data_IF_237750563836
#
_entry.id   IF_237750563836
#
_cell.length_a   1.000
_cell.length_b   1.000
_cell.length_c   1.000
_cell.angle_alpha   90.00
_cell.angle_beta   90.00
_cell.angle_gamma   90.00
#
_symmetry.space_group_name_H-M   'P 1'
#
loop_
_entity.id
_entity.type
_entity.pdbx_description
1 polymer ?
#
# COMPACT_ATOMS: atom_id res chain seq x y z
N UNK A 1 -10.92 -1.12 4.70
CA UNK A 1 -10.13 -1.30 5.49
C UNK A 1 -9.00 -0.54 4.70
N UNK A 2 -7.90 0.79 4.68
CA UNK A 2 -7.08 1.39 3.89
C UNK A 2 -5.65 1.14 3.96
N UNK A 3 -5.09 0.77 2.45
CA UNK A 3 -3.51 0.60 2.46
C UNK A 3 -2.75 1.53 2.18
N UNK A 4 -1.73 1.73 2.67
CA UNK A 4 -1.07 3.59 2.23
C UNK A 4 -0.20 3.12 1.56
N UNK A 5 0.43 3.33 0.88
CA UNK A 5 1.27 3.40 -0.41
C UNK A 5 2.77 3.44 0.43
N UNK A 6 3.64 2.65 0.31
CA UNK A 6 4.73 2.90 0.84
C UNK A 6 6.07 3.79 0.62
N UNK A 7 5.67 4.22 -0.54
CA UNK A 7 6.63 5.77 -0.98
C UNK A 7 6.13 7.29 -0.54
N UNK A 8 4.40 7.05 -0.64
CA UNK A 8 4.23 8.77 -0.96
C UNK A 8 2.93 8.80 0.34
N UNK A 9 2.85 7.56 0.59
CA UNK A 9 1.97 7.91 1.89
C UNK A 9 0.51 7.93 1.87
N UNK A 10 0.13 7.51 0.42
CA UNK A 10 -1.23 7.82 -0.02
C UNK A 10 -2.24 6.62 0.76
N UNK A 11 -2.94 7.43 1.11
CA UNK A 11 -4.77 5.82 1.40
C UNK A 11 -5.11 4.93 0.06
N UNK A 12 -4.99 3.73 0.08
CA UNK A 12 -6.17 3.59 -1.52
C UNK A 12 -6.60 2.34 -0.72
N UNK A 13 -8.29 2.58 -0.96
CA UNK A 13 -8.79 0.63 -0.60
C UNK A 13 -8.47 -0.14 -1.23
N UNK A 14 -8.11 -0.80 -0.18
CA UNK A 14 -7.72 -2.79 -0.49
C UNK A 14 -8.26 -3.47 -1.65
N UNK A 15 -9.59 -2.84 -1.74
CA UNK A 15 -10.27 -3.12 -2.70
C UNK A 15 -9.87 -3.09 -4.41
N UNK A 16 -9.01 -1.86 -4.23
CA UNK A 16 -8.57 -1.75 -5.70
C UNK A 16 -7.42 -2.67 -6.14
N UNK A 17 -6.83 -3.25 -4.98
CA UNK A 17 -5.56 -4.65 -5.64
C UNK A 17 -6.70 -5.69 -6.42
N UNK A 18 -7.75 -5.73 -6.21
CA UNK A 18 -8.28 -6.74 -7.01
C UNK A 18 -9.02 -5.85 -8.41
N UNK A 19 -8.99 -4.94 -8.53
CA UNK A 19 -9.29 -3.63 -10.04
C UNK A 19 -8.06 -3.48 -10.96
N UNK A 20 -6.83 -3.64 -10.11
CA UNK A 20 -5.47 -3.59 -10.70
C UNK A 20 -5.43 -4.30 -12.20
N UNK A 21 -4.84 -3.39 -13.22
CA UNK A 21 -4.97 -4.26 -14.47
C UNK A 21 -4.06 -5.06 -14.75
N UNK A 22 -4.34 -6.25 -15.52
CA UNK A 22 -3.85 -7.02 -16.12
C UNK A 22 -2.67 -8.30 -15.11
N UNK A 23 -3.08 -8.19 -13.71
CA UNK A 23 -2.47 -8.52 -12.75
C UNK A 23 -3.68 -9.40 -11.99
N UNK A 24 -3.70 -10.46 -11.52
CA UNK A 24 -4.33 -11.46 -10.04
C UNK A 24 -4.26 -10.42 -8.71
N UNK A 25 -4.90 -10.65 -7.84
CA UNK A 25 -5.00 -9.95 -6.36
C UNK A 25 -3.27 -9.98 -5.50
N UNK A 26 -2.71 -11.46 -6.06
CA UNK A 26 -1.42 -11.85 -5.20
C UNK A 26 -0.21 -10.89 -5.66
N UNK A 27 -0.37 -10.64 -7.14
CA UNK A 27 0.80 -10.12 -7.90
C UNK A 27 0.44 -9.09 -7.99
N UNK A 28 -0.86 -8.15 -7.73
CA UNK A 28 -1.03 -6.85 -7.32
C UNK A 28 -0.78 -6.76 -6.10
N UNK A 29 -0.83 -7.22 -5.04
CA UNK A 29 -0.40 -7.00 -3.81
C UNK A 29 1.07 -6.69 -3.40
N UNK A 30 2.03 -8.13 -4.06
CA UNK A 30 3.29 -7.86 -4.72
C UNK A 30 3.61 -6.71 -4.65
N UNK A 31 3.69 -6.14 -6.03
CA UNK A 31 4.16 -5.04 -6.55
C UNK A 31 3.19 -3.58 -5.87
N UNK A 32 2.25 -3.69 -5.20
CA UNK A 32 2.38 -2.92 -4.57
C UNK A 32 2.89 -2.59 -3.50
N UNK A 33 3.74 -3.42 -2.82
CA UNK A 33 4.77 -3.15 -1.75
C UNK A 33 6.01 -2.91 -2.35
N UNK A 34 6.64 -2.97 -3.80
CA UNK A 34 7.39 -2.13 -4.61
C UNK A 34 7.39 -1.17 -5.12
N UNK A 35 6.37 -0.81 -5.83
CA UNK A 35 5.89 0.04 -6.52
C UNK A 35 4.58 1.21 -6.07
N UNK A 36 4.22 0.92 -4.67
CA UNK A 36 3.29 1.75 -4.10
C UNK A 36 1.75 1.82 -5.18
N UNK A 37 1.65 2.94 -4.85
CA UNK A 37 -0.13 2.94 -5.59
C UNK A 37 -0.07 3.28 -7.42
N UNK A 38 1.62 3.25 -7.77
CA UNK A 38 1.62 3.05 -9.03
C UNK A 38 1.80 1.66 -10.14
N UNK A 39 0.90 0.87 -8.91
CA UNK A 39 0.61 -0.20 -9.34
C UNK A 39 -1.23 -0.34 -9.80
N UNK A 40 -2.09 1.06 -9.53
CA UNK A 40 -3.21 1.26 -9.65
C UNK A 40 -3.14 2.25 -11.22
N UNK A 41 -1.91 2.39 -11.64
CA UNK A 41 -1.59 3.08 -12.73
C UNK A 41 -1.63 4.82 -11.68
N UNK A 42 -1.72 4.95 -11.15
CA UNK A 42 -1.89 6.65 -10.72
C UNK A 42 -0.38 6.87 -10.26
N UNK A 43 -0.19 8.44 -10.30
CA UNK A 43 0.85 8.81 -9.91
C UNK A 43 1.40 9.15 -8.12
N UNK A 44 2.27 8.94 -7.93
CA UNK A 44 2.68 9.40 -6.71
C UNK A 44 1.98 10.85 -6.10
N UNK A 45 1.07 11.21 -4.85
CA UNK A 45 1.17 12.29 -4.93
C UNK A 45 2.11 13.37 -4.05
N UNK A 46 2.20 14.72 -4.40
CA UNK A 46 3.48 15.31 -4.25
C UNK A 46 2.97 16.69 -3.57
N UNK A 47 3.20 17.17 -2.38
CA UNK A 47 4.25 16.56 -1.32
C UNK A 47 4.04 14.58 -0.93
N UNK A 48 4.48 14.20 -0.81
CA UNK A 48 4.87 12.92 -0.54
C UNK A 48 4.35 12.58 1.47
N UNK A 49 3.32 12.30 1.74
CA UNK A 49 3.70 12.09 4.08
C UNK A 49 4.37 10.62 4.16
N UNK A 50 5.66 11.34 3.81
CA UNK A 50 6.94 10.86 4.43
C UNK A 50 6.36 9.70 5.94
N UNK A 51 6.09 10.15 6.53
CA UNK A 51 5.96 9.37 8.29
C UNK A 51 4.70 8.46 7.96
N UNK A 52 3.67 8.42 7.26
CA UNK A 52 2.72 7.24 6.97
C UNK A 52 3.67 6.59 5.79
N UNK A 53 4.47 6.75 4.42
CA UNK A 53 5.18 6.05 4.26
C UNK A 53 5.74 5.14 4.57
N UNK A 54 6.77 5.28 5.23
CA UNK A 54 7.45 4.70 6.37
C UNK A 54 7.08 4.22 7.21
N UNK A 55 5.95 4.36 7.94
CA UNK A 55 5.40 3.43 8.85
C UNK A 55 4.65 2.27 7.92
N UNK A 56 3.90 2.82 6.51
CA UNK A 56 3.97 1.68 5.78
C UNK A 56 4.70 0.48 5.21
N UNK A 57 6.14 0.85 4.86
CA UNK A 57 6.80 0.35 3.99
C UNK A 57 7.38 -0.11 5.66
N UNK A 58 7.41 0.06 6.85
CA UNK A 58 8.42 -0.88 8.02
C UNK A 58 6.87 -2.04 7.93
N UNK A 59 5.97 -1.66 7.89
CA UNK A 59 4.77 -3.17 8.28
C UNK A 59 4.82 -4.25 7.09
N UNK A 60 5.17 -3.52 5.66
CA UNK A 60 5.53 -4.40 4.46
C UNK A 60 6.67 -5.33 4.54
N UNK A 61 7.55 -4.53 5.52
CA UNK A 61 8.52 -5.39 6.18
C UNK A 61 8.75 -6.29 6.95
N UNK A 62 8.04 -6.10 8.03
CA UNK A 62 7.54 -6.98 8.88
C UNK A 62 6.91 -7.96 8.96
N UNK A 63 5.59 -7.89 8.35
CA UNK A 63 4.47 -8.23 7.71
C UNK A 63 4.74 -9.45 6.34
N UNK A 64 5.03 -8.50 5.27
CA UNK A 64 5.65 -9.27 4.61
C UNK A 64 4.63 -9.24 3.39
N UNK A 65 3.50 -9.88 3.29
CA UNK A 65 2.38 -10.00 2.68
C UNK A 65 1.53 -10.43 3.03
N UNK A 66 0.97 -10.28 4.29
CA UNK A 66 -0.44 -10.05 5.11
C UNK A 66 -0.76 -8.52 5.30
N UNK A 67 -1.61 -8.32 4.35
CA UNK A 67 -1.91 -6.79 4.32
C UNK A 67 -3.11 -6.46 4.54
N UNK A 68 -4.26 -7.67 5.34
CA UNK A 68 -4.91 -7.18 6.25
C UNK A 68 -4.47 -6.91 7.74
N UNK A 69 -3.02 -7.54 8.09
CA UNK A 69 -2.28 -7.33 9.07
C UNK A 69 -1.85 -5.69 8.82
N UNK A 70 -1.56 -5.78 8.01
CA UNK A 70 -0.86 -4.16 7.70
C UNK A 70 -1.82 -2.77 7.41
N UNK A 71 -3.04 -3.45 7.02
CA UNK A 71 -3.75 -2.19 7.00
C UNK A 71 -4.39 -1.78 8.75
N UNK A 72 -4.62 -3.26 9.45
CA UNK A 72 -5.24 -3.09 10.24
C UNK A 72 -4.01 -2.48 10.99
N UNK A 73 -3.00 -2.77 11.13
CA UNK A 73 -1.53 -1.73 12.28
C UNK A 73 -1.51 -0.58 11.73
N UNK A 74 -2.03 -0.14 11.19
CA UNK A 74 -1.73 0.85 9.76
C UNK A 74 -3.06 2.17 10.74
N UNK A 75 -4.36 1.60 10.75
CA UNK A 75 -5.40 2.20 11.27
C UNK A 75 -4.60 2.21 12.59
N UNK A 76 -4.04 1.62 13.65
CA UNK A 76 -3.68 1.53 15.43
C UNK A 76 -2.78 2.62 15.09
N UNK A 77 -2.02 2.94 14.11
CA UNK A 77 -0.34 3.97 14.50
C UNK A 77 -0.90 5.09 13.77
N UNK A 78 -2.16 5.57 13.66
CA UNK A 78 -2.77 6.82 13.33
C UNK A 78 -3.49 7.92 14.21
#
# INVERSE_FOLDING_TARGET
MDIYCPLCGEPWDMDELHEAEDMDFDTARKRFRRDGCAVFGSTHNRPADTDTAEKSALLFDLLGDDIDGIASLMEDLR
#
